data_IF_118325221880
#
_entry.id   IF_118325221880
#
_cell.length_a   1.000
_cell.length_b   1.000
_cell.length_c   1.000
_cell.angle_alpha   90.00
_cell.angle_beta   90.00
_cell.angle_gamma   90.00
#
_symmetry.space_group_name_H-M   'P 1'
#
loop_
_entity.id
_entity.type
_entity.pdbx_description
1 polymer ?
#
# COMPACT_ATOMS: atom_id res chain seq x y z
N UNK A 1 -39.74 24.68 -11.39
CA UNK A 1 -38.03 24.69 -10.65
C UNK A 1 -37.58 24.00 -9.89
N UNK A 2 -36.87 22.70 -9.89
CA UNK A 2 -35.80 22.28 -8.82
C UNK A 2 -35.53 21.06 -10.11
N UNK A 3 -34.24 21.05 -10.55
CA UNK A 3 -32.84 20.90 -10.45
C UNK A 3 -33.12 19.60 -9.40
N UNK A 4 -32.64 18.41 -9.96
CA UNK A 4 -32.06 18.07 -10.62
C UNK A 4 -30.59 17.27 -9.53
N UNK A 5 -30.44 16.26 -9.58
CA UNK A 5 -29.16 15.36 -8.76
C UNK A 5 -29.51 13.92 -9.34
N UNK A 6 -28.54 13.64 -10.66
CA UNK A 6 -27.75 12.29 -11.09
C UNK A 6 -27.50 11.66 -9.97
N UNK A 7 -26.78 10.72 -10.16
CA UNK A 7 -25.80 9.84 -9.61
C UNK A 7 -25.90 9.38 -7.72
N UNK A 8 -26.32 8.15 -7.86
CA UNK A 8 -26.05 7.31 -7.40
C UNK A 8 -26.28 6.16 -7.71
N UNK A 9 -25.15 5.27 -7.55
CA UNK A 9 -24.89 3.93 -7.41
C UNK A 9 -24.32 3.36 -8.62
N UNK A 10 -22.73 3.87 -9.05
CA UNK A 10 -21.85 3.02 -9.46
C UNK A 10 -20.66 3.26 -8.61
N UNK A 11 -20.09 2.21 -7.40
CA UNK A 11 -19.47 1.05 -8.04
C UNK A 11 -20.00 -0.08 -7.25
N UNK A 12 -20.66 -1.00 -7.96
CA UNK A 12 -20.69 -2.26 -7.94
C UNK A 12 -20.64 -3.23 -8.94
N UNK A 13 -19.72 -4.24 -8.61
CA UNK A 13 -18.71 -4.72 -10.14
C UNK A 13 -17.40 -4.23 -10.39
N UNK A 14 -16.51 -4.70 -10.72
CA UNK A 14 -15.50 -5.08 -11.39
C UNK A 14 -14.91 -6.30 -11.28
N UNK A 15 -15.55 -7.32 -11.14
CA UNK A 15 -15.36 -8.09 -12.29
C UNK A 15 -13.54 -8.52 -12.60
N UNK A 16 -13.75 -9.53 -12.18
CA UNK A 16 -12.55 -10.65 -12.70
C UNK A 16 -12.09 -10.91 -14.10
N UNK A 17 -11.67 -9.79 -14.63
CA UNK A 17 -11.12 -9.85 -16.25
C UNK A 17 -10.01 -10.95 -16.07
N UNK A 18 -9.60 -11.52 -16.96
CA UNK A 18 -8.93 -12.55 -17.60
C UNK A 18 -7.58 -11.92 -18.15
N UNK A 19 -6.77 -10.75 -17.76
CA UNK A 19 -5.71 -10.29 -18.04
C UNK A 19 -4.60 -10.69 -17.26
N UNK A 20 -3.71 -11.15 -17.84
CA UNK A 20 -2.19 -11.59 -17.56
C UNK A 20 -1.76 -10.50 -16.50
N UNK A 21 -1.17 -11.12 -15.55
CA UNK A 21 -0.49 -10.40 -14.26
C UNK A 21 0.28 -9.04 -14.66
N UNK A 22 -0.27 -7.85 -14.45
CA UNK A 22 0.92 -6.39 -14.99
C UNK A 22 2.01 -6.37 -14.10
N UNK A 23 3.04 -6.19 -14.20
CA UNK A 23 3.92 -5.44 -13.48
C UNK A 23 4.30 -4.44 -13.73
N UNK A 24 4.39 -3.13 -12.52
CA UNK A 24 4.27 -1.63 -12.55
C UNK A 24 5.65 -1.67 -11.59
N UNK A 25 6.60 -0.72 -12.15
CA UNK A 25 6.75 0.33 -11.84
C UNK A 25 6.84 1.13 -11.33
N UNK A 26 6.57 2.46 -10.07
CA UNK A 26 6.51 3.38 -9.97
C UNK A 26 7.77 3.93 -8.90
N UNK A 27 7.64 5.44 -9.30
CA UNK A 27 8.32 6.14 -8.30
C UNK A 27 7.79 6.44 -6.86
N UNK A 28 8.77 6.16 -6.05
CA UNK A 28 7.73 7.35 -4.82
C UNK A 28 7.01 8.02 -4.49
N UNK A 29 6.97 9.42 -4.86
CA UNK A 29 6.26 10.36 -5.08
C UNK A 29 4.73 9.67 -5.86
N UNK A 30 4.74 8.91 -6.93
CA UNK A 30 3.86 7.92 -7.43
C UNK A 30 3.15 6.99 -6.62
N UNK A 31 3.70 6.47 -5.62
CA UNK A 31 3.18 5.44 -4.87
C UNK A 31 2.40 6.58 -4.16
N UNK A 32 2.78 7.46 -3.08
CA UNK A 32 2.54 8.13 -2.20
C UNK A 32 1.27 8.95 -2.33
N UNK A 33 1.15 9.82 -3.87
CA UNK A 33 -0.06 9.97 -3.94
C UNK A 33 -0.67 9.27 -5.14
N UNK A 34 -0.58 8.00 -4.84
CA UNK A 34 -1.89 7.22 -5.28
C UNK A 34 -2.39 6.46 -4.40
N UNK A 35 -1.82 5.65 -3.73
CA UNK A 35 -2.06 5.12 -2.61
C UNK A 35 -2.46 5.85 -0.99
N UNK A 36 -1.82 6.50 -1.03
CA UNK A 36 -1.51 7.42 0.53
C UNK A 36 -1.46 6.95 1.54
N UNK A 37 -0.38 6.82 2.03
CA UNK A 37 0.45 6.07 3.21
C UNK A 37 0.12 6.41 4.46
N UNK A 38 -0.50 5.71 5.36
CA UNK A 38 -0.83 5.74 6.39
C UNK A 38 0.20 5.48 7.51
N UNK A 39 0.11 6.50 8.13
CA UNK A 39 1.06 6.99 9.62
C UNK A 39 0.60 5.54 10.49
N UNK A 40 1.71 5.58 10.97
CA UNK A 40 2.18 4.24 12.43
C UNK A 40 1.66 4.93 13.46
N UNK A 41 0.19 4.68 13.69
CA UNK A 41 -0.33 5.62 15.16
C UNK A 41 -0.36 4.90 16.58
N UNK A 42 0.47 3.43 15.94
CA UNK A 42 1.23 2.79 17.61
C UNK A 42 2.38 2.99 18.02
N UNK A 43 3.11 3.48 17.03
CA UNK A 43 4.38 4.13 17.55
C UNK A 43 5.06 5.16 17.23
N UNK A 44 4.72 6.28 17.90
CA UNK A 44 5.87 7.94 18.26
C UNK A 44 6.74 7.81 17.58
N UNK A 45 7.82 6.74 17.14
CA UNK A 45 8.71 6.51 16.88
C UNK A 45 9.32 5.91 15.26
N UNK A 46 8.02 5.88 14.76
CA UNK A 46 8.14 5.18 13.58
C UNK A 46 8.80 5.22 12.23
N UNK A 47 9.46 4.35 11.91
CA UNK A 47 10.26 4.73 10.29
C UNK A 47 9.79 4.82 9.57
N UNK A 48 10.72 5.09 8.31
CA UNK A 48 10.22 5.73 6.78
C UNK A 48 8.68 6.40 7.04
N UNK A 49 9.79 8.25 7.01
CA UNK A 49 8.53 8.94 7.35
C UNK A 49 8.52 9.58 5.71
N UNK A 50 7.52 9.94 4.94
CA UNK A 50 7.33 10.56 3.80
C UNK A 50 6.72 11.70 3.92
N UNK A 51 6.90 12.68 4.84
CA UNK A 51 6.46 13.90 5.28
C UNK A 51 5.00 13.81 6.04
N UNK A 52 4.40 12.85 6.47
CA UNK A 52 3.32 12.99 7.42
C UNK A 52 3.34 12.10 8.64
N UNK A 53 4.73 11.92 9.26
CA UNK A 53 5.12 10.45 9.80
C UNK A 53 5.50 9.62 9.80
N UNK A 54 6.05 8.54 10.20
CA UNK A 54 6.56 7.55 10.41
C UNK A 54 5.56 6.61 10.42
N UNK A 55 5.85 5.15 9.23
CA UNK A 55 4.62 4.47 8.51
C UNK A 55 4.95 3.25 8.35
N UNK A 56 6.22 2.69 9.39
CA UNK A 56 6.99 1.51 9.24
C UNK A 56 6.01 0.75 10.46
N UNK A 57 5.41 0.14 10.00
CA UNK A 57 4.69 -1.45 10.84
C UNK A 57 5.63 -2.16 11.20
N UNK A 58 5.89 -2.79 12.25
CA UNK A 58 6.87 -3.99 12.49
C UNK A 58 6.18 -5.25 12.22
N UNK A 59 6.62 -6.78 12.35
CA UNK A 59 6.41 -7.59 11.93
C UNK A 59 6.29 -8.53 12.75
N UNK A 60 5.80 -8.12 13.90
CA UNK A 60 5.71 -8.37 15.13
C UNK A 60 4.50 -7.98 16.40
N UNK A 61 3.67 -8.22 17.08
CA UNK A 61 3.20 -7.76 18.07
C UNK A 61 1.74 -7.25 17.93
N UNK A 62 1.33 -6.02 18.08
CA UNK A 62 -0.15 -5.44 18.04
C UNK A 62 0.37 -4.41 16.91
N UNK A 63 1.42 -4.20 16.36
CA UNK A 63 1.22 -3.51 14.80
C UNK A 63 1.15 -4.60 13.95
N UNK A 64 1.47 -5.45 13.64
CA UNK A 64 1.28 -6.50 13.10
C UNK A 64 -0.23 -7.42 12.72
N UNK A 65 -0.88 -7.09 14.10
CA UNK A 65 -2.25 -7.63 14.40
C UNK A 65 -2.86 -6.13 13.67
N UNK A 66 -2.53 -5.02 13.82
CA UNK A 66 -3.41 -4.01 12.99
C UNK A 66 -3.01 -4.30 11.54
N UNK A 67 -1.63 -5.03 11.35
CA UNK A 67 -1.73 -4.83 9.47
C UNK A 67 -2.35 -6.04 9.21
N UNK A 68 -2.52 -7.27 10.00
CA UNK A 68 -3.36 -8.23 9.41
C UNK A 68 -5.06 -8.35 9.39
N UNK A 69 -5.59 -7.03 10.16
CA UNK A 69 -7.01 -6.65 10.20
C UNK A 69 -6.98 -5.55 8.81
N UNK A 70 -6.05 -5.50 7.96
CA UNK A 70 -6.29 -4.72 6.56
C UNK A 70 -6.82 -5.28 5.50
N UNK A 71 -7.34 -4.62 4.59
CA UNK A 71 -7.61 -5.82 3.78
C UNK A 71 -6.34 -6.31 2.63
N UNK A 72 -6.03 -7.04 2.34
CA UNK A 72 -4.57 -7.74 1.82
C UNK A 72 -4.36 -7.05 0.80
N UNK A 73 -4.75 -6.06 -0.21
CA UNK A 73 -4.68 -5.29 -0.82
C UNK A 73 -4.19 -4.01 -0.32
N UNK A 74 -4.41 -3.27 0.27
CA UNK A 74 -4.05 -1.98 0.82
C UNK A 74 -2.56 -2.70 1.86
N UNK A 75 -2.19 -4.03 2.21
CA UNK A 75 -1.02 -4.11 2.72
C UNK A 75 0.00 -4.23 1.69
N UNK A 76 1.21 -3.72 1.94
CA UNK A 76 2.65 -3.34 0.95
C UNK A 76 3.43 -3.81 2.09
N UNK A 77 4.68 -4.63 1.71
CA UNK A 77 5.72 -5.00 2.07
C UNK A 77 7.20 -3.87 1.62
N UNK A 78 8.02 -3.10 2.80
CA UNK A 78 9.51 -2.52 2.75
C UNK A 78 10.32 -4.44 3.02
N UNK A 79 10.69 -4.32 1.57
CA UNK A 79 12.23 -5.19 1.31
C UNK A 79 13.62 -4.83 1.48
N UNK A 80 14.38 -5.09 1.73
CA UNK A 80 15.43 -4.69 1.86
C UNK A 80 16.91 -6.08 0.67
N UNK A 81 16.69 -5.44 -0.77
CA UNK A 81 17.41 -6.53 -1.41
C UNK A 81 18.83 -5.60 -1.77
N UNK A 82 19.76 -6.58 -2.53
CA UNK A 82 20.96 -6.21 -2.81
C UNK A 82 20.93 -4.96 -3.04
N UNK A 83 20.25 -4.20 -4.22
CA UNK A 83 20.33 -3.02 -4.99
C UNK A 83 19.63 -1.96 -4.28
N UNK A 84 19.28 -2.22 -3.27
CA UNK A 84 18.79 -1.35 -2.07
C UNK A 84 17.17 -1.90 -1.23
N UNK A 85 16.63 -0.66 -1.02
CA UNK A 85 14.98 -0.46 -0.03
C UNK A 85 14.23 -0.61 -1.20
N UNK A 86 13.17 -1.58 -1.03
CA UNK A 86 11.94 -1.73 -2.01
C UNK A 86 10.53 -1.08 -1.95
N UNK A 87 9.40 -1.12 -1.87
CA UNK A 87 8.09 -1.72 -1.70
C UNK A 87 7.23 -2.32 -2.92
N UNK A 88 6.93 -3.25 -2.09
CA UNK A 88 6.27 -4.32 -2.91
C UNK A 88 4.83 -4.47 -2.34
N UNK A 89 3.89 -5.14 -3.06
CA UNK A 89 2.33 -5.25 -2.85
C UNK A 89 2.31 -6.54 -2.25
N UNK A 90 1.40 -6.71 -0.94
CA UNK A 90 1.07 -7.67 -0.51
C UNK A 90 2.27 -7.54 0.92
N UNK A 91 1.99 -9.32 1.35
CA UNK A 91 2.64 -9.12 3.18
C UNK A 91 3.87 -10.36 2.55
N UNK A 92 4.53 -9.84 2.50
CA UNK A 92 5.88 -10.69 1.97
C UNK A 92 6.94 -11.19 3.33
N UNK A 93 7.62 -12.25 3.94
CA UNK A 93 7.71 -12.99 4.79
C UNK A 93 9.61 -12.88 5.18
N UNK A 94 10.03 -12.65 3.47
CA UNK A 94 11.35 -12.85 3.70
C UNK A 94 12.22 -11.60 3.16
N UNK A 95 13.62 -11.23 3.68
CA UNK A 95 14.22 -9.68 2.95
C UNK A 95 13.06 -8.21 3.75
N UNK A 96 11.96 -9.14 4.45
CA UNK A 96 11.30 -7.67 5.13
C UNK A 96 11.85 -6.76 6.17
N UNK A 97 11.62 -5.30 5.83
CA UNK A 97 12.27 -4.76 7.24
C UNK A 97 10.90 -4.69 8.07
N UNK A 98 9.93 -4.41 7.25
CA UNK A 98 8.29 -3.81 7.66
C UNK A 98 7.14 -3.81 6.89
N UNK A 99 5.59 -3.39 7.16
CA UNK A 99 5.04 -3.45 6.23
C UNK A 99 4.27 -1.84 6.41
N UNK A 100 3.70 -1.55 5.38
CA UNK A 100 2.88 0.04 5.39
C UNK A 100 1.57 -0.56 5.03
N UNK A 101 0.86 0.32 5.48
CA UNK A 101 -0.84 0.03 5.07
C UNK A 101 -1.39 1.57 4.40
N UNK A 102 -1.67 1.26 3.42
CA UNK A 102 -2.48 2.40 2.48
C UNK A 102 -3.77 3.12 2.53
N UNK A 103 -4.60 4.05 2.32
CA UNK A 103 -5.96 4.17 2.17
C UNK A 103 -6.59 3.82 1.17
N UNK A 104 -5.92 3.13 -0.34
CA UNK A 104 -6.13 2.91 -1.27
C UNK A 104 -5.88 1.54 -1.63
N UNK A 105 -6.27 0.68 -2.33
CA UNK A 105 -6.43 -0.66 -2.21
C UNK A 105 -5.16 -0.52 -3.86
N UNK A 106 -4.20 -1.90 -4.08
CA UNK A 106 -3.84 -1.49 -5.28
C UNK A 106 -4.50 -2.77 -6.17
N UNK A 107 -4.62 -2.34 -7.19
CA UNK A 107 -5.63 -2.73 -8.43
C UNK A 107 -5.20 -4.59 -8.41
N UNK A 108 -5.94 -5.33 -8.55
CA UNK A 108 -5.86 -6.73 -8.63
C UNK A 108 -5.34 -7.11 -10.16
N UNK A 109 -4.88 -7.92 -10.11
CA UNK A 109 -3.82 -8.82 -11.06
C UNK A 109 -2.86 -7.67 -11.49
N UNK A 110 -2.28 -6.85 -10.30
CA UNK A 110 -0.95 -6.37 -10.65
C UNK A 110 0.26 -6.48 -9.48
N UNK A 111 1.23 -6.30 -9.96
CA UNK A 111 1.91 -6.86 -9.17
C UNK A 111 2.90 -5.33 -9.11
N UNK A 112 3.43 -4.57 -8.35
CA UNK A 112 4.34 -3.02 -8.29
C UNK A 112 5.08 -2.90 -7.71
N UNK A 113 6.08 -2.53 -7.94
CA UNK A 113 7.78 -2.14 -7.18
C UNK A 113 8.03 -0.70 -7.19
N UNK A 114 8.58 -0.19 -6.26
CA UNK A 114 8.75 1.02 -5.58
C UNK A 114 10.24 0.75 -5.31
N UNK A 115 11.40 1.57 -5.97
CA UNK A 115 12.48 1.44 -5.95
C UNK A 115 12.61 2.51 -4.52
N UNK A 116 13.34 2.28 -3.35
CA UNK A 116 13.55 3.54 -2.73
C UNK A 116 14.77 4.26 -3.07
N UNK A 117 15.19 5.03 -3.41
CA UNK A 117 15.97 6.15 -3.31
C UNK A 117 16.76 6.49 -2.28
N UNK A 118 18.31 5.83 -1.77
CA UNK A 118 19.14 6.06 -1.00
C UNK A 118 19.94 6.90 -0.41
#
# INVERSE_FOLDING_TARGET
MTHGDSISAALAADAASSKAPQYLELTEDDFLDRFHVTPNHLSDTAGFDFGEGGCLFEASGPELAFVLAQPPSRVWTIVEGDDGMEITDGMHVVNRLGYLVTARSCPPNTTISVLLDA
#
